data_IF_049139846798
#
_entry.id   IF_049139846798
#
_cell.length_a   1.000
_cell.length_b   1.000
_cell.length_c   1.000
_cell.angle_alpha   90.00
_cell.angle_beta   90.00
_cell.angle_gamma   90.00
#
_symmetry.space_group_name_H-M   'P 1'
#
loop_
_entity.id
_entity.type
_entity.pdbx_description
1 polymer ?
#
# COMPACT_ATOMS: atom_id res chain seq x y z
N UNK A 1 -12.97 8.07 -7.50
CA UNK A 1 -13.54 8.07 -5.99
C UNK A 1 -14.02 6.81 -5.57
N UNK A 2 -14.89 6.25 -6.07
CA UNK A 2 -15.62 4.71 -5.38
C UNK A 2 -14.59 3.77 -5.40
N UNK A 3 -13.82 3.55 -6.63
CA UNK A 3 -12.98 3.01 -6.70
C UNK A 3 -11.75 2.83 -5.48
N UNK A 4 -11.83 4.29 -4.52
CA UNK A 4 -10.79 4.80 -4.15
C UNK A 4 -11.54 4.29 -3.03
N UNK A 5 -12.73 4.51 -2.35
CA UNK A 5 -13.68 4.21 -1.33
C UNK A 5 -13.15 2.17 -1.09
N UNK A 6 -13.38 1.44 -2.49
CA UNK A 6 -12.88 0.51 -2.11
C UNK A 6 -11.55 0.16 -2.29
N UNK A 7 -10.88 0.78 -1.97
CA UNK A 7 -9.72 0.67 -1.88
C UNK A 7 -9.00 0.99 -0.77
N UNK A 8 -9.60 2.33 -0.11
CA UNK A 8 -9.49 2.68 1.68
C UNK A 8 -10.34 1.33 2.45
N UNK A 9 -11.71 0.84 2.00
CA UNK A 9 -12.10 0.02 2.85
C UNK A 9 -11.26 -1.42 2.98
N UNK A 10 -10.60 -1.82 2.07
CA UNK A 10 -9.80 -2.86 1.94
C UNK A 10 -8.67 -2.26 3.22
N UNK A 11 -7.88 -1.01 3.03
CA UNK A 11 -7.14 -0.71 3.79
C UNK A 11 -7.17 -0.51 5.07
N UNK A 12 -8.52 -0.16 5.10
CA UNK A 12 -8.96 -0.58 6.88
C UNK A 12 -9.05 -1.75 7.08
N UNK A 13 -9.54 -2.78 6.58
CA UNK A 13 -9.55 -4.00 6.44
C UNK A 13 -8.56 -4.53 7.04
N UNK A 14 -7.49 -4.41 6.55
CA UNK A 14 -6.01 -4.89 6.77
C UNK A 14 -5.77 -4.40 7.64
N UNK A 15 -5.46 -2.95 8.18
CA UNK A 15 -5.32 -1.85 9.45
C UNK A 15 -6.22 -2.96 10.49
N UNK A 16 -7.12 -3.60 10.48
CA UNK A 16 -8.15 -4.00 11.61
C UNK A 16 -7.69 -5.75 11.90
N UNK A 17 -7.62 -6.37 10.57
CA UNK A 17 -6.57 -7.73 11.08
C UNK A 17 -5.30 -7.38 11.43
N UNK A 18 -4.60 -6.29 10.91
CA UNK A 18 -3.28 -6.00 11.48
C UNK A 18 -3.34 -5.65 12.98
N UNK A 19 -4.28 -4.66 13.66
CA UNK A 19 -4.26 -3.99 14.58
C UNK A 19 -4.67 -4.71 15.65
N UNK A 20 -5.89 -5.29 15.72
CA UNK A 20 -6.32 -6.39 16.68
C UNK A 20 -5.78 -7.60 16.68
N UNK A 21 -5.23 -7.99 15.71
CA UNK A 21 -4.03 -9.38 15.26
C UNK A 21 -3.29 -9.35 15.72
N UNK A 22 -2.64 -8.11 16.05
CA UNK A 22 -1.05 -7.75 17.03
C UNK A 22 -0.96 -8.51 17.91
N UNK A 23 -2.38 -8.72 18.96
CA UNK A 23 -2.13 -9.00 20.05
C UNK A 23 -2.00 -10.71 20.10
N UNK A 24 -2.83 -11.15 19.10
CA UNK A 24 -2.17 -12.46 19.16
C UNK A 24 -0.82 -13.56 18.58
N UNK A 25 -0.89 -12.34 17.72
CA UNK A 25 0.41 -12.15 17.03
C UNK A 25 2.04 -11.97 17.58
N UNK A 26 1.57 -11.10 18.48
CA UNK A 26 2.75 -10.12 18.76
C UNK A 26 3.82 -10.99 20.00
N UNK A 27 3.74 -11.70 20.08
CA UNK A 27 5.54 -12.53 20.19
C UNK A 27 5.79 -13.50 19.16
N UNK A 28 5.11 -13.78 18.01
CA UNK A 28 5.64 -14.47 17.25
C UNK A 28 6.55 -13.53 16.15
N UNK A 29 5.61 -12.22 16.10
CA UNK A 29 5.87 -11.16 15.09
C UNK A 29 7.17 -10.48 16.14
N UNK A 30 7.27 -10.56 16.98
CA UNK A 30 8.35 -10.29 17.65
C UNK A 30 9.64 -10.77 17.95
N UNK A 31 9.77 -12.17 18.21
CA UNK A 31 10.41 -13.22 17.81
C UNK A 31 11.21 -13.11 16.35
N UNK A 32 10.36 -13.27 15.50
CA UNK A 32 10.67 -12.58 13.84
C UNK A 32 10.55 -11.67 13.42
N UNK A 33 10.62 -10.74 14.71
CA UNK A 33 10.65 -9.03 13.76
C UNK A 33 11.72 -8.64 13.16
N UNK A 34 12.45 -9.19 13.30
CA UNK A 34 13.83 -9.26 12.60
C UNK A 34 13.80 -10.06 11.11
N UNK A 35 13.20 -10.81 10.88
CA UNK A 35 13.38 -11.75 9.81
C UNK A 35 11.96 -10.93 8.91
N UNK A 36 10.78 -10.57 9.54
CA UNK A 36 9.87 -9.93 8.71
C UNK A 36 10.85 -8.69 8.40
N UNK A 37 11.32 -7.91 8.88
CA UNK A 37 11.93 -6.49 8.30
C UNK A 37 13.26 -6.72 7.32
N UNK A 38 14.13 -8.09 7.05
CA UNK A 38 14.46 -8.32 6.26
C UNK A 38 13.72 -8.56 4.90
N UNK A 39 13.11 -9.49 4.82
CA UNK A 39 12.50 -9.88 3.89
C UNK A 39 11.80 -8.54 3.37
N UNK A 40 10.65 -8.15 4.25
CA UNK A 40 10.18 -6.86 3.89
C UNK A 40 11.03 -5.78 3.14
N UNK A 41 12.41 -5.55 3.65
CA UNK A 41 13.12 -4.72 3.15
C UNK A 41 13.43 -4.99 1.37
N UNK A 42 14.16 -6.58 1.38
CA UNK A 42 14.01 -7.33 0.14
C UNK A 42 13.00 -6.68 -1.04
N UNK A 43 11.56 -7.45 -0.44
CA UNK A 43 10.54 -7.16 -1.05
C UNK A 43 10.51 -5.77 -1.60
N UNK A 44 10.15 -4.64 -0.63
CA UNK A 44 10.31 -3.11 -0.90
C UNK A 44 11.41 -3.35 -2.24
N UNK A 45 12.65 -3.71 -2.19
CA UNK A 45 13.65 -3.40 -3.22
C UNK A 45 13.33 -4.14 -4.38
N UNK A 46 12.71 -5.33 -4.07
CA UNK A 46 11.72 -5.72 -5.25
C UNK A 46 11.02 -5.08 -6.49
N UNK A 47 10.04 -4.39 -5.03
CA UNK A 47 9.02 -3.59 -5.90
C UNK A 47 9.39 -2.34 -6.63
N UNK A 48 10.61 -1.81 -5.61
CA UNK A 48 11.24 -0.12 -6.77
C UNK A 48 11.68 -0.78 -7.86
N UNK A 49 12.93 -2.20 -7.64
CA UNK A 49 13.55 -2.55 -9.55
C UNK A 49 12.20 -2.82 -10.23
N UNK A 50 11.17 -3.10 -10.05
CA UNK A 50 10.06 -3.57 -10.77
C UNK A 50 9.39 -3.02 -11.11
N UNK A 51 9.32 -1.71 -10.27
CA UNK A 51 8.88 -0.15 -10.76
C UNK A 51 9.33 0.46 -11.54
N UNK A 52 10.75 0.56 -11.23
CA UNK A 52 11.73 1.20 -12.22
C UNK A 52 12.13 0.83 -13.62
N UNK A 53 11.83 -0.35 -13.85
CA UNK A 53 11.41 -1.06 -15.29
C UNK A 53 10.58 -1.51 -15.91
N UNK A 54 9.10 -1.25 -15.30
CA UNK A 54 7.96 -0.94 -15.65
C UNK A 54 7.93 -0.09 -16.70
N UNK A 55 7.51 -0.48 -18.26
CA UNK A 55 6.78 0.51 -19.20
C UNK A 55 5.47 0.65 -18.90
N UNK A 56 4.67 2.04 -18.89
CA UNK A 56 3.81 2.73 -19.08
C UNK A 56 3.53 1.92 -20.21
N UNK A 57 1.90 1.37 -19.72
CA UNK A 57 0.73 0.43 -20.45
C UNK A 57 0.49 1.29 -21.96
N UNK A 58 0.81 0.99 -22.74
CA UNK A 58 0.47 1.27 -24.52
C UNK A 58 -0.70 1.94 -24.78
N UNK A 59 -1.55 1.48 -23.99
CA UNK A 59 -3.39 1.31 -24.73
C UNK A 59 -3.95 1.57 -22.80
N UNK A 60 -4.74 2.61 -22.88
CA UNK A 60 -5.78 2.89 -21.69
C UNK A 60 -6.08 1.77 -21.84
N UNK A 61 -6.54 1.46 -20.35
CA UNK A 61 -7.68 0.70 -20.01
C UNK A 61 -8.94 0.73 -20.83
N UNK A 62 -9.86 -0.29 -21.33
CA UNK A 62 -10.62 -0.14 -21.80
C UNK A 62 -12.05 -0.29 -20.59
N UNK A 63 -12.40 1.41 -20.34
CA UNK A 63 -13.35 1.57 -19.65
C UNK A 63 -14.51 0.84 -19.37
N UNK A 64 -14.74 -0.76 -19.32
CA UNK A 64 -15.82 -1.47 -19.66
C UNK A 64 -16.89 -0.74 -18.77
N UNK A 65 -18.41 -0.99 -19.20
CA UNK A 65 -19.34 0.03 -18.65
C UNK A 65 -19.52 -0.96 -17.24
N UNK A 66 -18.56 -1.08 -16.27
CA UNK A 66 -19.11 -0.81 -15.04
C UNK A 66 -19.59 -0.24 -13.89
N UNK A 67 -20.54 -0.68 -13.46
CA UNK A 67 -21.49 0.38 -12.98
C UNK A 67 -20.70 0.95 -11.40
N UNK A 68 -21.11 2.16 -11.14
CA UNK A 68 -20.79 2.13 -9.28
C UNK A 68 -20.58 1.66 -8.53
N UNK A 69 -21.29 0.65 -8.12
CA UNK A 69 -20.93 -0.21 -7.35
C UNK A 69 -19.81 -1.60 -7.88
N UNK A 70 -19.77 -1.94 -9.39
CA UNK A 70 -18.67 -2.65 -9.54
C UNK A 70 -17.59 -2.25 -9.85
N UNK A 71 -17.35 -0.83 -10.02
CA UNK A 71 -16.32 -0.22 -9.71
C UNK A 71 -15.74 -0.38 -7.98
N UNK A 72 -16.33 0.10 -7.49
CA UNK A 72 -16.03 -0.25 -5.75
C UNK A 72 -15.77 -1.72 -5.39
N UNK A 73 -16.39 -2.85 -5.74
CA UNK A 73 -16.17 -4.10 -5.29
C UNK A 73 -15.07 -4.51 -6.12
N UNK A 74 -14.75 -4.07 -7.31
CA UNK A 74 -13.62 -4.47 -8.42
C UNK A 74 -12.31 -3.97 -7.93
N UNK A 75 -12.26 -2.82 -7.12
CA UNK A 75 -11.45 -2.38 -6.72
C UNK A 75 -11.25 -2.80 -5.11
N UNK A 76 -12.08 -2.90 -4.16
CA UNK A 76 -11.75 -3.94 -3.05
C UNK A 76 -11.30 -5.22 -2.86
N UNK A 77 -12.06 -6.01 -4.36
CA UNK A 77 -11.34 -7.21 -4.76
C UNK A 77 -10.45 -7.20 -4.79
N UNK A 78 -9.66 -6.31 -5.34
CA UNK A 78 -8.19 -6.55 -6.54
C UNK A 78 -7.14 -6.42 -5.41
N UNK A 79 -7.80 -4.91 -4.25
CA UNK A 79 -6.92 -4.33 -2.99
C UNK A 79 -6.54 -5.62 -2.42
N UNK A 80 -7.82 -6.31 -1.85
CA UNK A 80 -7.53 -7.68 -0.42
C UNK A 80 -6.94 -8.95 -1.33
N UNK A 81 -6.85 -8.85 -2.53
CA UNK A 81 -6.09 -10.05 -3.45
C UNK A 81 -4.78 -9.88 -3.40
N UNK A 82 -4.14 -8.06 -3.31
CA UNK A 82 -2.48 -8.02 -4.23
C UNK A 82 -1.92 -8.60 -3.11
N UNK A 83 -1.38 -9.70 -3.76
CA UNK A 83 -0.10 -10.31 -2.58
C UNK A 83 0.80 -9.16 -2.14
N UNK A 84 1.24 -8.04 -2.79
CA UNK A 84 2.01 -6.89 -2.60
C UNK A 84 1.41 -6.20 -1.37
N UNK A 85 0.37 -5.98 -1.29
CA UNK A 85 -0.46 -4.94 -0.20
C UNK A 85 -0.75 -5.76 1.23
N UNK A 86 -0.73 -6.87 1.20
CA UNK A 86 -1.16 -7.56 1.76
C UNK A 86 0.50 -7.95 2.54
N UNK A 87 1.40 -8.35 2.04
CA UNK A 87 2.78 -8.09 2.52
C UNK A 87 3.31 -6.81 3.17
N UNK A 88 2.74 -5.73 2.15
CA UNK A 88 3.40 -4.80 3.10
C UNK A 88 2.27 -4.04 4.21
N UNK A 89 1.38 -4.20 4.42
CA UNK A 89 0.52 -4.17 5.77
C UNK A 89 1.43 -5.63 6.88
N UNK A 90 1.36 -6.82 6.57
CA UNK A 90 2.34 -7.58 7.16
C UNK A 90 3.84 -6.99 7.85
N UNK A 91 4.62 -6.09 6.98
CA UNK A 91 5.78 -5.67 7.31
C UNK A 91 5.93 -4.69 7.96
N UNK A 92 4.69 -3.54 8.06
CA UNK A 92 4.47 -2.21 8.16
C UNK A 92 3.96 -2.94 9.55
N UNK A 93 3.53 -3.32 10.22
CA UNK A 93 2.66 -3.83 11.53
C UNK A 93 3.44 -4.82 12.11
N UNK A 94 4.78 -5.91 11.66
CA UNK A 94 5.68 -5.97 12.35
C UNK A 94 6.11 -5.53 12.96
N UNK A 95 6.79 -4.13 12.31
CA UNK A 95 7.51 -2.75 12.85
C UNK A 95 6.81 -1.97 14.32
N UNK A 96 5.67 -2.23 14.50
CA UNK A 96 4.84 -2.16 15.60
C UNK A 96 4.42 -2.93 16.30
N UNK A 97 4.44 -4.27 16.37
CA UNK A 97 4.55 -5.48 17.24
C UNK A 97 4.86 -5.48 18.46
N UNK A 98 6.17 -4.51 18.34
CA UNK A 98 6.69 -4.39 20.21
C UNK A 98 6.38 -3.36 21.12
N UNK A 99 5.07 -1.95 20.31
CA UNK A 99 4.42 -1.42 21.24
C UNK A 99 3.06 -1.85 22.21
N UNK A 100 2.51 -3.16 22.12
CA UNK A 100 1.54 -3.78 22.58
C UNK A 100 0.20 -2.36 22.47
N UNK A 101 -0.32 -2.68 21.42
CA UNK A 101 -1.55 -1.78 21.10
C UNK A 101 -2.84 -2.39 22.02
N UNK A 102 -3.19 -1.34 22.70
CA UNK A 102 -4.23 -1.39 23.40
C UNK A 102 -5.49 -1.76 23.04
N UNK A 103 -6.95 -2.10 22.70
CA UNK A 103 -7.82 -2.28 21.71
C UNK A 103 -8.28 -0.65 21.41
N UNK A 104 -8.25 0.71 22.51
CA UNK A 104 -8.55 1.40 21.70
C UNK A 104 -7.31 2.61 20.95
N UNK A 105 -6.04 2.19 20.94
CA UNK A 105 -5.18 2.64 19.97
C UNK A 105 -5.68 1.87 18.83
N UNK A 106 -5.58 0.35 18.48
CA UNK A 106 -5.83 -0.19 17.42
C UNK A 106 -7.38 0.56 16.84
N UNK A 107 -7.91 0.66 17.41
CA UNK A 107 -9.40 1.37 16.42
C UNK A 107 -8.91 2.49 16.43
N UNK A 108 -8.31 3.50 16.83
CA UNK A 108 -7.44 5.09 16.22
C UNK A 108 -6.82 4.58 15.30
N UNK A 109 -6.00 3.93 15.08
CA UNK A 109 -5.22 3.37 14.22
C UNK A 109 -5.43 2.94 12.84
N UNK A 110 -6.89 1.66 13.10
CA UNK A 110 -7.88 1.53 11.85
C UNK A 110 -8.38 2.66 11.38
N UNK A 111 -9.05 3.65 12.47
CA UNK A 111 -9.71 4.71 11.72
C UNK A 111 -8.34 5.33 10.88
N UNK A 112 -7.54 6.08 11.62
CA UNK A 112 -6.61 7.23 11.04
C UNK A 112 -5.96 5.87 9.44
N UNK A 113 -6.04 4.59 9.24
CA UNK A 113 -5.49 4.11 8.31
C UNK A 113 -6.61 4.49 6.96
N UNK A 114 -7.73 4.34 7.34
CA UNK A 114 -9.23 4.37 6.04
C UNK A 114 -9.36 5.17 6.05
N UNK A 115 -9.32 6.97 6.83
CA UNK A 115 -9.28 7.83 6.25
C UNK A 115 -8.15 8.54 6.09
N UNK A 116 -7.26 8.04 6.55
CA UNK A 116 -5.69 8.32 5.65
C UNK A 116 -5.85 7.65 4.26
N UNK A 117 -6.39 6.68 3.97
CA UNK A 117 -6.42 6.16 2.36
C UNK A 117 -7.17 6.54 1.69
N UNK A 118 -8.41 7.11 2.43
CA UNK A 118 -9.38 8.03 1.25
C UNK A 118 -9.44 9.59 1.45
N UNK A 119 -8.48 10.09 2.30
CA UNK A 119 -8.12 11.68 1.67
C UNK A 119 -7.36 11.36 0.57
N UNK A 120 -6.09 10.13 0.95
CA UNK A 120 -5.35 10.18 -0.25
C UNK A 120 -5.66 9.85 -1.80
N UNK A 121 -6.71 9.30 -1.39
CA UNK A 121 -7.31 8.37 -2.67
C UNK A 121 -8.46 9.80 -3.64
N UNK A 122 -8.69 10.86 -2.24
CA UNK A 122 -9.29 11.98 -2.93
C UNK A 122 -8.24 13.05 -3.80
N UNK A 123 -6.94 13.24 -2.94
CA UNK A 123 -6.34 14.19 -3.25
C UNK A 123 -5.75 13.62 -4.57
N UNK A 124 -5.32 12.23 -4.81
CA UNK A 124 -4.71 11.71 -5.97
C UNK A 124 -5.62 11.68 -7.31
N UNK A 125 -6.93 11.13 -7.15
CA UNK A 125 -8.17 11.22 -7.97
C UNK A 125 -7.90 12.85 -8.00
N UNK A 126 -8.40 13.56 -7.88
CA UNK A 126 -8.47 15.57 -7.72
C UNK A 126 -7.02 16.09 -8.85
N UNK A 127 -5.66 15.41 -8.41
CA UNK A 127 -4.42 15.68 -9.04
C UNK A 127 -4.26 15.85 -9.94
N UNK A 128 -4.46 14.12 -10.42
CA UNK A 128 -4.59 13.51 -11.62
C UNK A 128 -5.65 13.99 -12.44
N UNK A 129 -6.69 14.03 -12.23
CA UNK A 129 -7.95 14.42 -13.09
C UNK A 129 -7.28 15.95 -13.56
N UNK A 130 -6.84 17.14 -12.54
CA UNK A 130 -6.26 18.03 -13.26
C UNK A 130 -5.17 18.38 -14.06
N UNK A 131 -3.92 17.08 -13.53
CA UNK A 131 -2.68 17.20 -14.23
C UNK A 131 -2.94 15.90 -15.57
N UNK A 132 -4.08 15.74 -15.50
CA UNK A 132 -3.69 14.37 -17.03
C UNK A 132 -3.24 14.85 -18.36
N UNK A 133 -3.77 16.15 -18.65
CA UNK A 133 -3.42 16.75 -19.90
C UNK A 133 -1.51 16.82 -19.75
N UNK A 134 -0.97 16.64 -18.83
CA UNK A 134 0.07 16.50 -18.45
C UNK A 134 1.04 15.42 -18.49
N UNK A 135 0.07 14.38 -18.38
CA UNK A 135 0.33 12.78 -18.03
C UNK A 135 1.05 12.07 -19.49
N UNK A 136 2.36 12.62 -20.50
CA UNK A 136 2.32 11.69 -21.25
C UNK A 136 3.32 10.36 -21.07
N UNK A 137 3.37 9.65 -22.21
CA UNK A 137 3.43 8.48 -21.91
C UNK A 137 5.26 8.62 -21.45
N UNK A 138 6.11 9.17 -22.26
CA UNK A 138 7.40 9.76 -22.29
C UNK A 138 7.70 10.02 -20.59
N UNK A 139 6.46 11.25 -19.93
CA UNK A 139 6.81 11.79 -18.49
C UNK A 139 6.19 10.68 -17.37
N UNK A 140 5.33 9.65 -17.95
CA UNK A 140 4.76 8.26 -16.88
C UNK A 140 6.36 7.60 -16.65
N UNK A 141 7.00 7.33 -17.78
CA UNK A 141 7.71 6.66 -17.27
C UNK A 141 8.96 7.09 -16.60
N UNK A 142 8.95 8.70 -16.72
CA UNK A 142 10.09 9.20 -15.39
C UNK A 142 9.38 8.95 -13.72
N UNK A 143 8.17 9.01 -14.17
CA UNK A 143 7.24 8.93 -12.70
C UNK A 143 7.52 7.83 -12.34
N UNK A 144 7.53 6.78 -13.33
CA UNK A 144 7.75 5.06 -12.69
C UNK A 144 9.42 5.33 -12.51
N UNK A 145 10.45 5.83 -13.06
CA UNK A 145 11.84 5.69 -12.83
C UNK A 145 11.89 6.27 -10.95
N UNK A 146 11.53 7.87 -11.35
CA UNK A 146 11.30 8.28 -9.74
C UNK A 146 10.72 7.31 -8.58
N UNK A 147 9.34 7.25 -8.34
CA UNK A 147 9.05 6.24 -7.63
C UNK A 147 9.73 5.02 -6.85
N UNK A 148 9.90 4.29 -8.28
CA UNK A 148 10.65 3.15 -8.46
C UNK A 148 12.17 3.46 -7.64
N UNK A 149 12.92 4.21 -7.91
CA UNK A 149 13.90 4.98 -6.93
C UNK A 149 13.88 5.63 -5.35
N UNK A 150 12.64 5.73 -5.19
CA UNK A 150 12.35 6.33 -3.90
C UNK A 150 11.70 5.21 -3.08
N UNK A 151 10.86 3.92 -3.54
CA UNK A 151 10.82 2.53 -3.26
C UNK A 151 11.99 2.22 -2.99
N UNK A 152 13.37 1.35 -3.72
CA UNK A 152 14.48 0.93 -3.69
C UNK A 152 15.42 1.54 -2.30
N UNK A 153 15.30 3.12 -2.05
CA UNK A 153 15.90 3.40 -1.58
C UNK A 153 15.49 3.41 -0.25
N UNK A 154 14.05 3.14 -0.08
CA UNK A 154 13.26 3.17 1.08
C UNK A 154 13.45 1.38 1.65
N UNK A 155 13.49 0.26 0.85
CA UNK A 155 13.98 -0.50 1.11
C UNK A 155 15.45 -0.54 1.54
N UNK A 156 16.61 -0.27 0.76
CA UNK A 156 17.74 -0.49 1.49
C UNK A 156 17.86 0.36 2.65
N UNK A 157 17.35 2.00 2.80
CA UNK A 157 17.26 2.14 4.49
C UNK A 157 16.38 1.53 5.36
N UNK A 158 15.65 0.58 5.06
CA UNK A 158 14.74 -0.48 5.81
C UNK A 158 15.77 -1.48 6.25
N UNK A 159 16.64 -1.96 5.27
CA UNK A 159 17.56 -2.92 5.80
C UNK A 159 18.68 -2.74 5.80
N UNK A 160 19.14 -1.50 5.67
CA UNK A 160 20.19 -0.84 7.01
C UNK A 160 19.99 -0.80 8.10
N UNK A 161 18.84 0.23 8.47
CA UNK A 161 18.52 0.03 10.00
C UNK A 161 18.13 -1.15 11.12
N UNK A 162 18.59 -2.11 10.39
CA UNK A 162 18.62 -3.57 11.50
C UNK A 162 19.52 -4.04 11.63
N UNK A 163 21.05 -3.53 11.65
CA UNK A 163 22.00 -3.40 12.09
C UNK A 163 22.10 -2.60 14.09
#
# INVERSE_FOLDING_TARGET
LLSGLGAATADGGYGAIAAFGLAFVSNFLTDQARWLSIIGGLFLCYLGITTLLSKPADKPAEIGKTGLAGAYLSTLGLTLTNPATIFSFVFLFAGFAPTGLGYGQAVVMVGGVFLGSALWWLLLSSGVSRLRHWLTPKRLVWVNRIFGALITAFGIVALSWQR
#
